data_IF_885631862182
#
_entry.id   IF_885631862182
#
_cell.length_a   1.000
_cell.length_b   1.000
_cell.length_c   1.000
_cell.angle_alpha   90.00
_cell.angle_beta   90.00
_cell.angle_gamma   90.00
#
_symmetry.space_group_name_H-M   'P 1'
#
loop_
_entity.id
_entity.type
_entity.pdbx_description
1 polymer ?
#
# COMPACT_ATOMS: atom_id res chain seq x y z
N UNK A 1 -5.22 20.50 30.11
CA UNK A 1 -5.54 19.86 31.02
C UNK A 1 -5.00 18.02 30.60
N UNK A 2 -4.44 17.97 30.96
CA UNK A 2 -4.65 16.38 30.67
C UNK A 2 -5.49 15.13 31.34
N UNK A 3 -6.40 14.37 30.60
CA UNK A 3 -7.38 13.61 30.94
C UNK A 3 -7.14 12.37 29.48
N UNK A 4 -6.03 11.47 30.57
CA UNK A 4 -6.25 10.09 30.30
C UNK A 4 -7.52 9.21 30.29
N UNK A 5 -8.52 8.59 29.17
CA UNK A 5 -8.99 7.48 29.19
C UNK A 5 -8.42 6.05 28.58
N UNK A 6 -7.44 5.54 28.81
CA UNK A 6 -7.60 4.38 28.08
C UNK A 6 -8.58 3.25 28.51
N UNK A 7 -8.98 2.19 27.74
CA UNK A 7 -9.96 1.07 28.02
C UNK A 7 -10.67 1.10 26.96
N UNK A 8 -10.83 -0.10 25.97
CA UNK A 8 -11.46 -1.38 25.86
C UNK A 8 -10.69 -2.10 24.91
N UNK A 9 -10.09 -3.07 25.26
CA UNK A 9 -9.90 -4.59 24.45
C UNK A 9 -10.97 -5.05 24.36
N UNK A 10 -11.71 -5.85 23.23
CA UNK A 10 -12.64 -6.79 23.01
C UNK A 10 -12.93 -7.46 21.85
N UNK A 11 -12.28 -8.47 21.11
CA UNK A 11 -12.61 -9.50 20.49
C UNK A 11 -12.71 -9.08 19.07
N UNK A 12 -12.69 -10.12 17.79
CA UNK A 12 -11.98 -11.92 18.11
C UNK A 12 -11.68 -11.82 16.39
N UNK A 13 -10.62 -12.73 16.81
CA UNK A 13 -10.09 -13.52 15.44
C UNK A 13 -11.11 -14.50 15.15
N UNK A 14 -10.93 -14.93 13.76
CA UNK A 14 -11.79 -15.68 12.93
C UNK A 14 -11.10 -15.82 12.19
N UNK A 15 -10.12 -16.70 12.06
CA UNK A 15 -9.19 -17.28 10.74
C UNK A 15 -10.13 -18.51 10.46
N UNK A 16 -10.72 -18.66 9.08
CA UNK A 16 -11.21 -19.96 8.44
C UNK A 16 -10.22 -20.31 7.32
N UNK A 17 -9.60 -21.31 7.64
CA UNK A 17 -8.96 -22.16 6.81
C UNK A 17 -9.90 -22.87 6.26
N UNK A 18 -10.19 -23.07 4.77
CA UNK A 18 -10.91 -24.20 4.30
C UNK A 18 -9.33 -24.58 3.38
N UNK A 19 -9.09 -25.83 4.03
CA UNK A 19 -8.59 -27.15 2.97
C UNK A 19 -9.70 -28.00 3.29
N UNK A 20 -10.47 -28.59 2.07
CA UNK A 20 -11.07 -29.77 1.57
C UNK A 20 -11.08 -29.81 0.06
N UNK A 21 -10.64 -30.77 -0.70
CA UNK A 21 -10.28 -32.16 -0.79
C UNK A 21 -11.80 -32.97 -0.55
N UNK A 22 -12.10 -33.37 -1.70
CA UNK A 22 -13.15 -34.40 -2.33
C UNK A 22 -12.73 -35.16 -3.72
N UNK A 23 -12.29 -35.97 -4.00
CA UNK A 23 -12.64 -37.69 -3.73
C UNK A 23 -13.58 -38.00 -4.29
N UNK A 24 -14.31 -38.71 -5.48
CA UNK A 24 -15.14 -39.80 -5.54
C UNK A 24 -14.85 -40.72 -6.97
N UNK A 25 -14.66 -41.44 -6.95
CA UNK A 25 -14.48 -42.87 -7.21
C UNK A 25 -15.42 -43.03 -8.73
N UNK A 26 -14.75 -43.46 -9.47
CA UNK A 26 -15.35 -44.79 -10.44
C UNK A 26 -14.61 -45.99 -11.08
N UNK A 27 -14.57 -46.89 -10.32
CA UNK A 27 -14.78 -48.44 -10.54
C UNK A 27 -14.04 -49.19 -11.19
N UNK A 28 -14.07 -50.09 -11.14
CA UNK A 28 -13.23 -51.25 -11.46
C UNK A 28 -13.39 -51.62 -13.10
N UNK A 29 -12.71 -51.84 -13.87
CA UNK A 29 -12.65 -53.19 -14.76
C UNK A 29 -11.15 -54.12 -14.84
N UNK A 30 -11.03 -55.39 -14.65
CA UNK A 30 -9.66 -55.58 -14.39
C UNK A 30 -10.28 -56.88 -16.02
N UNK A 31 -8.60 -56.67 -16.75
CA UNK A 31 -8.09 -57.30 -17.48
C UNK A 31 -8.58 -57.18 -19.22
N UNK A 32 -7.51 -57.81 -19.60
CA UNK A 32 -5.92 -58.26 -19.63
C UNK A 32 -5.04 -57.46 -20.55
N UNK A 33 -3.63 -57.98 -20.22
CA UNK A 33 -2.60 -57.32 -20.23
C UNK A 33 -2.26 -57.17 -21.70
N UNK A 34 -2.26 -56.44 -22.59
CA UNK A 34 -1.59 -55.65 -23.71
C UNK A 34 -0.01 -54.84 -23.50
N UNK A 35 0.41 -55.58 -23.94
CA UNK A 35 1.98 -54.88 -23.84
C UNK A 35 1.74 -53.65 -24.91
N UNK A 36 1.99 -52.79 -25.08
CA UNK A 36 1.66 -51.40 -25.40
C UNK A 36 3.40 -51.35 -25.55
N UNK A 37 3.97 -50.51 -27.10
CA UNK A 37 5.17 -50.13 -26.41
C UNK A 37 5.07 -49.06 -25.42
N UNK A 38 5.92 -48.40 -24.63
CA UNK A 38 5.95 -47.26 -23.68
C UNK A 38 6.02 -45.73 -24.50
N UNK A 39 4.92 -45.73 -24.73
CA UNK A 39 5.02 -44.27 -25.32
C UNK A 39 5.36 -43.07 -24.12
N UNK A 40 6.09 -42.37 -24.58
CA UNK A 40 7.01 -41.41 -23.46
C UNK A 40 5.81 -40.84 -23.26
N UNK A 41 5.40 -40.86 -21.68
CA UNK A 41 4.66 -39.36 -21.32
C UNK A 41 5.16 -38.16 -21.63
N UNK A 42 4.52 -37.14 -22.08
CA UNK A 42 4.98 -35.81 -21.92
C UNK A 42 5.29 -35.05 -21.09
N UNK A 43 6.35 -34.42 -20.85
CA UNK A 43 6.78 -34.03 -19.33
C UNK A 43 6.28 -33.46 -19.44
N UNK A 44 5.20 -33.04 -17.88
CA UNK A 44 4.57 -31.95 -17.54
C UNK A 44 5.03 -30.58 -17.41
N UNK A 45 5.74 -29.80 -18.19
CA UNK A 45 6.33 -28.28 -17.68
C UNK A 45 6.26 -28.08 -16.29
N UNK A 46 7.48 -28.03 -15.51
CA UNK A 46 7.51 -27.80 -14.74
C UNK A 46 7.61 -26.26 -14.68
N UNK A 47 6.62 -25.41 -13.64
CA UNK A 47 6.79 -24.27 -13.73
C UNK A 47 7.80 -23.52 -13.45
N UNK A 48 8.52 -22.53 -14.47
CA UNK A 48 9.45 -22.03 -13.93
C UNK A 48 8.96 -21.19 -12.79
N UNK A 49 9.87 -20.59 -11.86
CA UNK A 49 9.60 -20.20 -10.32
C UNK A 49 9.78 -18.60 -11.01
N UNK A 50 8.44 -17.95 -10.82
CA UNK A 50 7.89 -16.30 -10.64
C UNK A 50 8.93 -15.83 -10.32
N UNK A 51 10.39 -14.61 -10.50
CA UNK A 51 10.83 -14.09 -9.83
C UNK A 51 10.37 -12.78 -8.60
N UNK A 52 11.17 -12.99 -8.15
CA UNK A 52 10.98 -12.51 -7.07
C UNK A 52 11.43 -11.34 -6.79
N UNK A 53 10.85 -10.13 -6.81
CA UNK A 53 11.10 -9.13 -6.54
C UNK A 53 11.19 -8.00 -5.08
N UNK A 54 10.80 -8.74 -4.22
CA UNK A 54 10.13 -8.22 -2.90
C UNK A 54 11.01 -6.93 -2.35
N UNK A 55 12.77 -7.72 -2.40
CA UNK A 55 13.49 -6.56 -1.48
C UNK A 55 13.45 -5.25 -2.40
N UNK A 56 13.23 -5.45 -3.78
CA UNK A 56 13.41 -4.69 -4.52
C UNK A 56 12.61 -3.59 -4.28
N UNK A 57 11.41 -3.92 -4.16
CA UNK A 57 9.77 -3.00 -3.96
C UNK A 57 10.49 -2.40 -2.65
N UNK A 58 11.16 -3.18 -1.73
CA UNK A 58 10.79 -2.16 -0.34
C UNK A 58 11.66 -1.24 -0.71
N UNK A 59 12.57 -0.82 -0.98
CA UNK A 59 13.50 -0.63 -1.27
C UNK A 59 13.06 1.07 -2.00
N UNK A 60 12.54 0.58 -2.94
CA UNK A 60 11.47 1.74 -4.13
C UNK A 60 10.37 2.01 -2.94
N UNK A 61 9.59 1.51 -2.56
CA UNK A 61 9.04 1.78 -1.72
C UNK A 61 9.26 3.07 -0.57
N UNK A 62 10.27 2.91 0.32
CA UNK A 62 10.84 3.50 0.70
C UNK A 62 11.50 5.31 0.21
N UNK A 63 12.21 4.77 -0.84
CA UNK A 63 12.14 5.98 -1.48
C UNK A 63 11.20 7.13 -2.08
N UNK A 64 10.26 6.13 -2.21
CA UNK A 64 9.13 6.52 -2.60
C UNK A 64 8.35 7.66 -1.30
N UNK A 65 8.14 7.12 -0.36
CA UNK A 65 7.90 7.20 1.19
C UNK A 65 8.30 8.65 1.30
N UNK A 66 9.98 8.64 1.11
CA UNK A 66 10.75 10.00 1.21
C UNK A 66 10.37 11.30 0.28
N UNK A 67 9.71 10.40 -1.01
CA UNK A 67 9.10 11.72 -1.99
C UNK A 67 7.84 12.27 -1.38
N UNK A 68 7.07 11.33 -0.93
CA UNK A 68 5.42 11.83 -0.86
C UNK A 68 6.16 12.76 0.77
N UNK A 69 6.87 12.44 1.34
CA UNK A 69 7.06 13.21 3.03
C UNK A 69 7.84 14.27 2.65
N UNK A 70 9.05 14.79 1.53
CA UNK A 70 9.33 15.92 1.61
C UNK A 70 8.82 16.85 0.39
N UNK A 71 8.23 16.09 -1.28
CA UNK A 71 7.99 17.01 -2.04
C UNK A 71 5.88 17.52 -1.77
N UNK A 72 5.54 16.89 -1.08
CA UNK A 72 4.05 17.01 -0.76
C UNK A 72 4.45 17.84 0.63
N UNK A 73 5.23 17.86 1.14
CA UNK A 73 5.30 19.30 2.08
C UNK A 73 5.87 20.46 1.48
N UNK A 74 6.67 20.92 0.33
CA UNK A 74 6.70 22.16 -0.58
C UNK A 74 5.79 22.26 -1.05
N UNK A 75 4.31 20.96 -2.11
CA UNK A 75 3.09 21.70 -2.07
C UNK A 75 2.75 22.01 -1.26
N UNK A 76 2.63 21.82 0.41
CA UNK A 76 1.64 21.97 1.34
C UNK A 76 1.82 23.21 1.52
N UNK A 77 2.74 23.51 1.75
CA UNK A 77 3.54 25.04 2.51
C UNK A 77 2.68 26.36 0.59
N UNK A 78 2.74 25.37 -0.30
CA UNK A 78 2.54 26.80 -1.39
C UNK A 78 0.78 26.44 -1.17
N UNK A 79 0.25 25.50 -0.92
CA UNK A 79 -1.27 25.68 -0.79
C UNK A 79 -1.33 26.25 0.64
N UNK A 80 -0.81 26.41 1.77
CA UNK A 80 -0.80 27.03 2.88
C UNK A 80 -0.84 28.35 2.80
N UNK A 81 0.48 29.26 1.85
CA UNK A 81 0.62 30.50 1.42
C UNK A 81 -0.67 30.83 0.79
N UNK A 82 -1.36 30.01 -0.02
CA UNK A 82 -2.54 30.40 -1.42
C UNK A 82 -3.91 30.87 -0.26
N UNK A 83 -3.81 29.84 0.32
CA UNK A 83 -4.74 29.99 1.78
C UNK A 83 -4.78 31.44 2.13
N UNK A 84 -3.98 31.88 3.24
CA UNK A 84 -3.19 33.12 3.61
C UNK A 84 -3.44 34.23 2.71
N UNK A 85 -2.94 34.27 1.38
CA UNK A 85 -3.09 35.39 0.55
C UNK A 85 -4.40 35.29 -0.02
N UNK A 86 -5.24 34.18 0.14
CA UNK A 86 -6.95 34.48 -0.11
C UNK A 86 -7.62 34.52 0.91
N UNK A 87 -7.62 34.85 2.56
CA UNK A 87 -7.92 35.17 3.27
C UNK A 87 -7.37 36.84 3.83
N UNK A 88 -6.18 37.00 3.13
CA UNK A 88 -5.62 38.97 2.77
C UNK A 88 -6.27 38.92 1.96
N UNK A 89 -7.22 38.42 1.01
CA UNK A 89 -7.89 38.97 -0.40
C UNK A 89 -6.74 39.23 -1.06
N UNK A 90 -5.31 39.18 -1.05
CA UNK A 90 -4.26 39.18 -1.99
C UNK A 90 -4.27 38.17 -2.93
N UNK A 91 -5.07 38.92 -4.45
CA UNK A 91 -5.35 37.40 -5.36
C UNK A 91 -4.58 36.94 -6.13
N UNK A 92 -4.07 38.20 -6.57
CA UNK A 92 -2.40 37.81 -7.45
C UNK A 92 -1.38 37.03 -6.82
N UNK A 93 -1.27 37.49 -5.51
CA UNK A 93 -0.14 36.48 -4.69
C UNK A 93 -1.02 35.01 -4.77
N UNK A 94 -2.05 34.97 -4.20
CA UNK A 94 -2.96 33.72 -4.13
C UNK A 94 -2.63 32.58 -5.62
N UNK A 95 -3.05 33.76 -7.01
CA UNK A 95 -2.80 32.95 -7.67
C UNK A 95 -1.74 32.54 -8.26
N UNK A 96 0.00 33.05 -7.98
CA UNK A 96 1.25 32.53 -7.50
C UNK A 96 1.15 31.71 -7.41
N UNK A 97 0.67 31.31 -5.49
CA UNK A 97 1.36 30.42 -4.59
C UNK A 97 -0.01 29.09 -5.45
N UNK A 98 -0.65 29.34 -5.95
CA UNK A 98 -1.70 28.36 -6.69
C UNK A 98 -0.63 27.71 -7.88
N UNK A 99 -0.05 28.40 -8.62
CA UNK A 99 1.00 28.03 -9.50
C UNK A 99 1.93 27.32 -9.38
N UNK A 100 2.42 27.80 -8.33
CA UNK A 100 3.37 27.35 -7.62
C UNK A 100 3.07 25.82 -6.96
N UNK A 101 1.92 25.83 -6.42
CA UNK A 101 1.37 24.40 -5.97
C UNK A 101 1.66 23.28 -7.26
N UNK A 102 0.68 23.87 -7.97
CA UNK A 102 0.56 23.33 -9.14
C UNK A 102 2.39 22.70 -9.90
N UNK A 103 3.20 23.27 -9.62
CA UNK A 103 4.83 23.19 -9.95
C UNK A 103 5.54 22.23 -8.97
N UNK A 104 4.88 22.09 -7.80
CA UNK A 104 5.39 21.34 -6.97
C UNK A 104 4.98 19.78 -7.42
N UNK A 105 3.54 19.73 -7.25
CA UNK A 105 2.92 18.55 -7.82
C UNK A 105 3.25 18.00 -9.16
N UNK A 106 4.05 18.87 -10.27
CA UNK A 106 4.53 18.35 -11.30
C UNK A 106 6.01 17.47 -10.91
N UNK A 107 6.80 18.25 -9.94
CA UNK A 107 7.78 17.72 -9.54
C UNK A 107 7.69 17.01 -8.85
N UNK A 108 7.06 15.90 -7.81
CA UNK A 108 6.22 14.94 -7.01
C UNK A 108 6.19 13.52 -8.05
N UNK A 109 4.91 14.41 -9.41
CA UNK A 109 4.85 13.02 -9.97
C UNK A 109 6.23 12.50 -10.80
N UNK A 110 6.98 13.68 -11.36
CA UNK A 110 8.31 13.38 -11.81
C UNK A 110 9.54 12.87 -11.21
N UNK A 111 9.38 12.85 -9.67
CA UNK A 111 10.11 12.53 -8.95
C UNK A 111 9.59 10.82 -8.61
N UNK A 112 8.49 10.54 -8.46
CA UNK A 112 7.91 9.51 -8.95
C UNK A 112 8.37 8.53 -9.85
N UNK A 113 7.99 8.98 -11.21
CA UNK A 113 8.20 8.05 -12.63
C UNK A 113 10.08 7.44 -12.40
N UNK A 114 10.84 8.80 -11.67
CA UNK A 114 12.20 8.84 -11.27
C UNK A 114 12.67 7.87 -10.30
N UNK A 115 12.02 7.46 -9.81
CA UNK A 115 12.24 6.48 -8.43
C UNK A 115 11.71 5.06 -9.09
N UNK A 116 10.39 5.21 -9.90
CA UNK A 116 10.42 3.69 -10.28
C UNK A 116 10.64 3.27 -12.11
N UNK A 117 11.29 4.01 -12.14
CA UNK A 117 11.97 3.78 -13.85
C UNK A 117 12.66 2.72 -14.49
N UNK A 118 13.40 2.55 -12.77
CA UNK A 118 14.21 1.00 -13.25
C UNK A 118 13.67 -0.04 -12.14
N UNK A 119 12.50 0.01 -11.57
CA UNK A 119 11.94 -0.97 -10.71
C UNK A 119 11.77 -2.48 -11.88
N UNK A 120 12.35 -3.40 -10.76
CA UNK A 120 11.88 -4.69 -11.34
C UNK A 120 10.82 -5.29 -12.08
N UNK A 121 9.91 -4.65 -10.87
CA UNK A 121 8.15 -5.44 -10.79
C UNK A 121 7.64 -4.11 -11.94
N UNK A 122 7.28 -5.00 -12.72
CA UNK A 122 6.63 -4.55 -13.81
C UNK A 122 5.24 -3.73 -13.39
N UNK A 123 4.08 -4.85 -12.17
CA UNK A 123 3.42 -4.49 -11.50
C UNK A 123 3.57 -2.97 -10.61
N UNK A 124 4.59 -2.89 -10.25
CA UNK A 124 5.39 -1.36 -9.05
C UNK A 124 5.18 -0.62 -10.41
N UNK A 125 6.19 -0.56 -11.45
CA UNK A 125 6.03 0.46 -12.35
C UNK A 125 4.54 1.06 -12.98
N UNK A 126 3.70 -0.03 -13.43
CA UNK A 126 2.41 0.72 -13.75
C UNK A 126 1.48 0.74 -12.75
N UNK A 127 1.67 1.05 -11.53
CA UNK A 127 1.18 1.15 -10.45
C UNK A 127 1.54 3.16 -10.40
N UNK A 128 3.29 3.24 -10.51
CA UNK A 128 3.60 3.92 -10.18
C UNK A 128 3.52 5.35 -10.98
N UNK A 129 3.62 4.78 -12.41
CA UNK A 129 3.01 5.55 -13.77
C UNK A 129 1.94 5.99 -13.65
N UNK A 130 0.78 5.20 -12.73
CA UNK A 130 -0.99 5.61 -12.97
C UNK A 130 -0.65 6.39 -11.83
N UNK A 131 -0.24 6.64 -11.12
CA UNK A 131 -0.13 7.67 -10.26
C UNK A 131 0.41 8.92 -10.06
N UNK A 132 1.57 9.17 -10.72
CA UNK A 132 2.01 10.20 -11.39
C UNK A 132 1.75 10.57 -12.38
N UNK A 133 0.82 10.07 -13.37
CA UNK A 133 -0.21 10.67 -14.12
C UNK A 133 -1.51 10.97 -13.73
N UNK A 134 -1.79 10.58 -12.67
CA UNK A 134 -3.17 11.24 -11.92
C UNK A 134 -2.40 12.65 -11.27
N UNK A 135 -1.49 12.54 -10.92
CA UNK A 135 -0.70 13.56 -9.97
C UNK A 135 -0.51 14.99 -11.08
N UNK A 136 -0.43 14.57 -12.30
CA UNK A 136 -0.05 15.87 -13.51
C UNK A 136 -0.76 15.83 -13.80
N UNK A 137 -2.12 14.96 -13.94
CA UNK A 137 -3.93 15.35 -14.42
C UNK A 137 -3.73 16.58 -13.49
N UNK A 138 -4.03 16.48 -12.02
CA UNK A 138 -4.39 17.49 -10.78
C UNK A 138 -3.50 18.61 -11.26
N UNK A 139 -1.97 18.50 -11.40
CA UNK A 139 -1.07 19.73 -11.68
C UNK A 139 -1.77 20.40 -13.04
N UNK A 140 -2.73 19.99 -13.98
CA UNK A 140 -2.93 20.92 -15.18
C UNK A 140 -4.74 20.95 -14.71
N UNK A 141 -5.27 20.74 -14.02
CA UNK A 141 -6.28 20.82 -13.49
C UNK A 141 -6.30 20.94 -12.27
N UNK A 142 -6.64 22.51 -11.79
CA UNK A 142 -6.44 22.81 -10.58
C UNK A 142 -8.28 22.96 -9.87
N UNK A 143 -9.14 22.58 -10.49
CA UNK A 143 -10.45 22.86 -10.12
C UNK A 143 -10.48 22.64 -8.57
N UNK A 144 -9.90 21.65 -8.65
CA UNK A 144 -9.87 20.74 -6.82
C UNK A 144 -8.69 21.72 -5.94
N UNK A 145 -8.08 22.81 -6.26
CA UNK A 145 -7.41 23.58 -5.53
C UNK A 145 -8.09 25.10 -5.58
N UNK A 146 -8.84 25.29 -6.17
CA UNK A 146 -9.94 26.54 -6.74
C UNK A 146 -10.83 26.60 -5.37
N UNK A 147 -11.52 24.80 -4.87
CA UNK A 147 -12.29 25.02 -4.04
C UNK A 147 -11.84 24.98 -2.49
N UNK A 148 -10.55 25.03 -2.57
CA UNK A 148 -9.82 25.06 -1.58
C UNK A 148 -9.98 26.66 -0.94
N UNK A 149 -10.63 27.04 0.19
CA UNK A 149 -10.57 28.36 0.19
C UNK A 149 -10.03 28.81 1.78
N UNK A 150 -10.32 27.29 2.59
CA UNK A 150 -9.68 27.30 3.85
C UNK A 150 -8.64 26.60 4.88
N UNK A 151 -8.47 26.44 5.42
CA UNK A 151 -7.96 24.98 6.17
C UNK A 151 -8.90 24.04 6.36
N UNK A 152 -9.95 24.21 6.28
CA UNK A 152 -11.09 23.41 6.79
C UNK A 152 -11.52 22.48 5.11
N UNK A 153 -11.26 22.96 4.44
CA UNK A 153 -11.85 22.30 2.99
C UNK A 153 -11.02 21.81 2.55
N UNK A 154 -9.10 21.87 3.01
CA UNK A 154 -7.83 21.22 2.80
C UNK A 154 -8.21 19.27 3.53
N UNK A 155 -8.63 19.47 4.55
CA UNK A 155 -9.07 18.14 5.01
C UNK A 155 -10.03 16.97 4.37
N UNK A 156 -10.84 17.50 3.24
CA UNK A 156 -11.94 16.60 2.89
C UNK A 156 -11.60 16.61 1.53
N UNK A 157 -11.12 17.56 0.65
CA UNK A 157 -11.18 17.67 -0.52
C UNK A 157 -9.41 16.96 -1.15
N UNK A 158 -8.24 17.69 -0.23
CA UNK A 158 -7.07 17.55 -0.89
C UNK A 158 -7.27 15.79 -0.18
N UNK A 159 -7.37 15.33 0.70
CA UNK A 159 -7.29 14.02 1.45
C UNK A 159 -7.67 13.08 0.42
N UNK A 160 -9.06 13.33 0.02
CA UNK A 160 -9.54 12.48 -0.59
C UNK A 160 -8.90 12.34 -2.30
N UNK A 161 -8.28 13.27 -2.91
CA UNK A 161 -7.80 13.54 -3.84
C UNK A 161 -5.86 13.26 -3.93
N UNK A 162 -5.46 13.22 -2.37
CA UNK A 162 -3.57 12.45 -2.39
C UNK A 162 -4.33 11.20 -2.63
N UNK A 163 -5.38 10.23 -1.80
CA UNK A 163 -5.64 9.33 -1.82
C UNK A 163 -5.72 8.69 -2.98
N UNK A 164 -6.45 8.97 -4.11
CA UNK A 164 -7.16 8.84 -5.16
C UNK A 164 -5.71 8.52 -6.30
N UNK A 165 -4.33 9.99 -5.65
CA UNK A 165 -3.28 9.75 -6.25
C UNK A 165 -2.26 8.42 -6.37
N UNK A 166 -2.40 8.38 -5.01
CA UNK A 166 -1.41 7.30 -4.17
C UNK A 166 -2.13 5.94 -4.35
N UNK A 167 -3.65 5.71 -4.15
CA UNK A 167 -4.34 4.25 -4.22
C UNK A 167 -3.41 3.24 -4.83
N UNK A 168 -3.04 3.59 -6.34
CA UNK A 168 -2.21 2.60 -7.12
C UNK A 168 -0.72 2.11 -6.63
N UNK A 169 -0.41 2.85 -5.52
CA UNK A 169 1.21 2.53 -4.86
C UNK A 169 0.56 1.94 -3.69
N UNK A 170 -0.29 2.46 -3.21
CA UNK A 170 -0.71 1.55 -1.58
C UNK A 170 -1.04 -0.17 -1.34
N UNK A 171 -0.92 -0.77 -2.31
CA UNK A 171 -0.94 -1.94 -2.58
C UNK A 171 0.17 -2.88 -2.65
N UNK A 172 1.40 -1.89 -3.14
CA UNK A 172 2.51 -2.31 -3.54
C UNK A 172 3.55 -2.08 -1.92
N UNK A 173 3.35 -0.80 -1.51
CA UNK A 173 3.99 -0.30 -0.35
C UNK A 173 3.35 -0.40 0.73
N UNK A 174 1.75 -0.71 0.95
CA UNK A 174 1.44 -1.21 2.07
C UNK A 174 1.79 -2.71 2.30
N UNK A 175 1.75 -3.88 1.25
CA UNK A 175 1.83 -4.95 1.76
C UNK A 175 3.53 -5.34 2.28
N UNK A 176 4.01 -4.76 2.24
CA UNK A 176 5.89 -4.64 2.41
C UNK A 176 5.61 -4.58 3.77
N UNK A 177 5.54 -3.98 4.17
CA UNK A 177 5.27 -3.27 5.87
C UNK A 177 5.00 -4.41 6.53
N UNK A 178 3.81 -5.34 6.43
CA UNK A 178 3.32 -6.75 6.74
C UNK A 178 4.57 -7.51 6.45
N UNK A 179 4.74 -7.96 5.58
CA UNK A 179 5.93 -8.76 5.20
C UNK A 179 6.82 -8.89 6.16
N UNK A 180 7.29 -7.85 6.70
CA UNK A 180 9.16 -7.22 7.58
C UNK A 180 8.18 -7.79 9.23
N UNK A 181 7.28 -7.62 9.55
CA UNK A 181 6.57 -8.14 10.47
C UNK A 181 6.36 -9.95 10.86
N UNK A 182 6.65 -10.58 10.33
CA UNK A 182 6.29 -12.32 10.73
C UNK A 182 7.76 -12.19 12.17
N UNK A 183 7.36 -12.43 13.49
CA UNK A 183 8.01 -12.84 14.33
C UNK A 183 8.37 -11.99 15.40
N UNK A 184 7.53 -11.36 16.17
CA UNK A 184 7.58 -10.97 17.92
C UNK A 184 6.74 -12.38 18.13
N UNK A 185 7.05 -13.35 18.50
CA UNK A 185 6.67 -14.53 19.47
C UNK A 185 7.55 -14.24 20.50
N UNK A 186 6.27 -14.29 21.88
CA UNK A 186 6.46 -13.94 23.18
C UNK A 186 7.08 -15.37 23.99
N UNK A 187 8.78 -15.14 23.71
CA UNK A 187 9.73 -16.20 24.63
C UNK A 187 9.41 -15.78 26.15
N UNK A 188 8.26 -16.03 27.13
CA UNK A 188 7.83 -16.32 28.26
C UNK A 188 7.51 -17.38 28.47
N UNK A 189 8.64 -18.47 29.36
CA UNK A 189 8.39 -19.72 29.99
C UNK A 189 6.93 -19.75 31.06
N UNK A 190 6.35 -20.55 30.94
CA UNK A 190 4.76 -20.95 31.85
C UNK A 190 5.72 -21.14 33.23
N UNK A 191 5.28 -20.32 33.87
CA UNK A 191 5.31 -20.61 35.45
C UNK A 191 3.88 -21.06 35.60
N UNK A 192 3.91 -22.23 36.29
CA UNK A 192 3.17 -23.16 36.22
C UNK A 192 2.61 -23.14 38.05
N UNK A 193 1.63 -22.33 38.00
CA UNK A 193 1.55 -21.60 39.36
C UNK A 193 0.90 -23.72 40.09
N UNK A 194 1.45 -24.16 40.54
CA UNK A 194 0.44 -25.85 41.42
C UNK A 194 -0.61 -24.74 42.47
N UNK A 195 -1.57 -25.56 42.69
CA UNK A 195 -2.60 -25.81 44.26
C UNK A 195 -2.12 -26.64 44.95
N UNK A 196 -1.57 -25.47 46.07
CA UNK A 196 -1.55 -26.42 47.76
C UNK A 196 -2.23 -25.63 48.66
N UNK A 197 -3.49 -26.51 49.16
CA UNK A 197 -3.99 -26.72 50.66
C UNK A 197 -4.30 -26.07 51.45
N UNK A 198 -5.72 -25.24 51.58
CA UNK A 198 -6.41 -25.37 52.67
C UNK A 198 -5.84 -26.66 54.28
N UNK A 199 -5.57 -26.06 55.18
CA UNK A 199 -6.23 -26.56 56.32
C UNK A 199 -5.76 -25.62 57.44
N UNK A 200 -6.42 -25.74 58.36
CA UNK A 200 -6.62 -25.50 59.71
C UNK A 200 -6.83 -23.63 60.23
#
# INVERSE_FOLDING_TARGET
MRRAILALLAGGVLVTSAACSDDAKNEDNAAPAVTTPAASVPAVPVPSPTPDYTAETIQICERLDKVFTTEFGDFGEALGKMIAHKEAKETADADKAEKQAATELKAVATQIRKETTNAEDPELKTAAATSAQRIEGSAKDLDYIEEIKSTKDLDGSLKNQISEWISPLAGYCGVTRAVESPSAAPSGPPVSAAPSASVG
#
